data_IF_998455061330
#
_entry.id   IF_998455061330
#
_cell.length_a   1.000
_cell.length_b   1.000
_cell.length_c   1.000
_cell.angle_alpha   90.00
_cell.angle_beta   90.00
_cell.angle_gamma   90.00
#
_symmetry.space_group_name_H-M   'P 1'
#
loop_
_entity.id
_entity.type
_entity.pdbx_description
1 polymer ?
#
# COMPACT_ATOMS: atom_id res chain seq x y z
N UNK A 1 14.46 -10.92 -26.91
CA UNK A 1 15.32 -9.62 -26.86
C UNK A 1 16.41 -10.12 -25.20
N UNK A 2 17.74 -10.56 -25.80
CA UNK A 2 18.46 -11.04 -24.90
C UNK A 2 18.67 -10.68 -23.41
N UNK A 3 18.67 -12.34 -22.59
CA UNK A 3 18.84 -12.02 -21.12
C UNK A 3 19.99 -11.42 -20.88
N UNK A 4 20.22 -10.07 -20.34
CA UNK A 4 21.22 -9.27 -19.71
C UNK A 4 21.81 -10.79 -18.79
N UNK A 5 23.18 -11.16 -18.93
CA UNK A 5 23.47 -12.00 -17.94
C UNK A 5 23.88 -11.04 -16.37
N UNK A 6 23.95 -11.55 -15.33
CA UNK A 6 23.87 -10.93 -13.93
C UNK A 6 25.43 -10.18 -13.65
N UNK A 7 26.33 -10.50 -14.28
CA UNK A 7 27.24 -9.97 -14.38
C UNK A 7 27.20 -8.57 -15.18
N UNK A 8 26.74 -8.32 -16.49
CA UNK A 8 26.56 -7.17 -16.70
C UNK A 8 25.68 -5.86 -15.99
N UNK A 9 24.54 -6.88 -15.60
CA UNK A 9 23.55 -5.97 -14.90
C UNK A 9 24.53 -5.41 -13.46
N UNK A 10 25.33 -5.92 -12.63
CA UNK A 10 25.88 -6.18 -11.94
C UNK A 10 27.21 -4.72 -12.22
N UNK A 11 27.19 -4.46 -13.43
CA UNK A 11 28.36 -3.39 -13.89
C UNK A 11 27.67 -2.30 -14.29
N UNK A 12 26.77 -2.47 -14.76
CA UNK A 12 25.50 -1.56 -15.24
C UNK A 12 24.95 -0.57 -13.98
N UNK A 13 24.72 -1.51 -12.97
CA UNK A 13 24.52 -0.56 -11.55
C UNK A 13 25.44 -0.05 -11.17
N UNK A 14 26.57 -0.14 -11.47
CA UNK A 14 28.16 0.44 -11.22
C UNK A 14 28.12 1.65 -12.09
N UNK A 15 27.37 1.85 -13.15
CA UNK A 15 27.49 3.13 -14.06
C UNK A 15 27.84 4.59 -13.35
N UNK A 16 28.40 5.43 -14.13
CA UNK A 16 27.95 6.84 -13.62
C UNK A 16 26.90 7.17 -14.48
N UNK A 17 26.33 6.62 -15.20
CA UNK A 17 24.86 7.16 -15.91
C UNK A 17 23.95 6.05 -15.17
N UNK A 18 22.80 7.21 -14.17
CA UNK A 18 22.00 6.71 -13.72
C UNK A 18 20.74 6.31 -15.07
N UNK A 19 20.77 6.48 -15.99
CA UNK A 19 19.80 5.36 -17.00
C UNK A 19 20.10 3.58 -16.76
N UNK A 20 21.43 3.81 -17.09
CA UNK A 20 21.98 2.26 -16.86
C UNK A 20 21.82 1.72 -15.50
N UNK A 21 21.64 2.49 -14.35
CA UNK A 21 21.52 1.90 -13.45
C UNK A 21 19.94 1.49 -13.34
N UNK A 22 19.17 2.62 -13.68
CA UNK A 22 17.61 2.64 -13.96
C UNK A 22 17.83 1.06 -15.10
N UNK A 23 18.38 0.92 -15.79
CA UNK A 23 17.58 -0.33 -16.78
C UNK A 23 18.45 -1.93 -16.47
N UNK A 24 19.32 -1.61 -15.44
CA UNK A 24 20.18 -2.76 -14.58
C UNK A 24 19.15 -3.25 -13.95
N UNK A 25 18.52 -1.88 -13.01
CA UNK A 25 17.26 -2.26 -12.16
C UNK A 25 15.92 -3.30 -12.53
N UNK A 26 15.52 -2.59 -13.77
CA UNK A 26 14.63 -2.95 -14.56
C UNK A 26 14.73 -4.32 -15.35
N UNK A 27 16.04 -4.61 -15.27
CA UNK A 27 16.42 -6.21 -15.81
C UNK A 27 15.85 -7.12 -14.67
N UNK A 28 16.62 -6.88 -13.36
CA UNK A 28 16.24 -7.68 -11.81
C UNK A 28 14.87 -8.15 -11.79
N UNK A 29 13.99 -7.58 -12.72
CA UNK A 29 12.60 -8.01 -12.83
C UNK A 29 11.92 -9.24 -12.74
N UNK A 30 13.23 -9.52 -14.17
CA UNK A 30 13.10 -11.14 -14.12
C UNK A 30 14.06 -12.55 -13.84
N UNK A 31 14.61 -11.65 -12.63
CA UNK A 31 15.98 -12.48 -12.16
C UNK A 31 15.13 -12.72 -10.73
N UNK A 32 15.57 -14.39 -10.27
CA UNK A 32 15.46 -14.71 -9.16
C UNK A 32 15.48 -14.28 -7.90
N UNK A 33 14.38 -14.10 -6.90
CA UNK A 33 14.66 -12.93 -5.91
C UNK A 33 15.93 -13.40 -5.16
N UNK A 34 16.38 -14.49 -4.46
CA UNK A 34 17.31 -15.01 -4.56
C UNK A 34 18.88 -14.15 -4.89
N UNK A 35 18.81 -14.20 -6.67
CA UNK A 35 20.05 -13.35 -7.08
C UNK A 35 20.06 -11.99 -7.51
N UNK A 36 18.71 -11.59 -7.25
CA UNK A 36 18.53 -10.28 -7.32
C UNK A 36 18.46 -9.22 -6.53
N UNK A 37 18.30 -9.16 -4.85
CA UNK A 37 18.58 -8.52 -3.39
C UNK A 37 19.67 -8.32 -3.49
N UNK A 38 20.67 -8.92 -3.56
CA UNK A 38 22.37 -8.69 -3.46
C UNK A 38 22.53 -7.23 -4.37
N UNK A 39 22.26 -7.79 -5.68
CA UNK A 39 22.55 -6.70 -6.82
C UNK A 39 21.42 -5.33 -6.40
N UNK A 40 20.23 -5.30 -6.32
CA UNK A 40 19.49 -4.52 -5.84
C UNK A 40 20.40 -3.64 -4.46
N UNK A 41 20.48 -4.09 -3.34
CA UNK A 41 21.43 -3.95 -2.14
C UNK A 41 22.22 -2.58 -2.60
N UNK A 42 23.47 -2.85 -3.73
CA UNK A 42 24.09 -1.89 -4.37
C UNK A 42 23.67 -0.64 -4.27
N UNK A 43 22.38 -0.32 -4.83
CA UNK A 43 21.92 1.06 -5.29
C UNK A 43 20.82 1.84 -3.92
N UNK A 44 20.50 1.23 -2.79
CA UNK A 44 19.67 1.62 -1.97
C UNK A 44 19.70 3.29 -1.75
N UNK A 45 20.97 3.19 -1.38
CA UNK A 45 21.76 4.54 -1.12
C UNK A 45 22.23 5.61 -2.23
N UNK A 46 22.10 5.78 -3.81
CA UNK A 46 22.08 5.92 -4.72
C UNK A 46 22.08 7.39 -5.00
N UNK A 47 23.02 7.91 -5.32
CA UNK A 47 22.36 9.82 -5.44
C UNK A 47 21.39 9.90 -6.23
N UNK A 48 20.89 9.41 -7.28
CA UNK A 48 19.65 9.65 -7.81
C UNK A 48 18.42 9.13 -7.23
N UNK A 49 17.56 9.80 -6.51
CA UNK A 49 16.27 9.37 -5.87
C UNK A 49 15.69 8.16 -7.30
N UNK A 50 15.29 8.56 -7.88
CA UNK A 50 14.54 7.35 -8.83
C UNK A 50 15.13 6.11 -9.08
N UNK A 51 16.63 5.88 -8.68
CA UNK A 51 16.95 4.60 -8.81
C UNK A 51 16.86 3.97 -7.35
N UNK A 52 17.02 4.96 -6.21
CA UNK A 52 16.90 4.71 -5.19
C UNK A 52 15.04 4.26 -5.16
N UNK A 53 14.14 4.67 -5.45
CA UNK A 53 13.22 4.50 -5.07
C UNK A 53 12.46 3.23 -5.88
N UNK A 54 12.82 2.66 -7.10
CA UNK A 54 12.82 1.79 -8.25
C UNK A 54 13.35 0.38 -7.20
N UNK A 55 14.66 0.40 -6.45
CA UNK A 55 15.27 -0.48 -5.97
C UNK A 55 14.92 -0.92 -4.51
N UNK A 56 14.28 0.56 -3.86
CA UNK A 56 13.24 -0.29 -2.68
C UNK A 56 11.88 -0.70 -3.03
N UNK A 57 11.38 -0.69 -4.28
CA UNK A 57 10.18 -0.76 -4.85
C UNK A 57 9.99 -2.45 -5.16
N UNK A 58 11.91 -2.60 -5.55
CA UNK A 58 12.21 -4.14 -6.02
C UNK A 58 12.15 -5.10 -4.84
N UNK A 59 13.00 -4.17 -3.79
CA UNK A 59 12.73 -5.45 -2.47
C UNK A 59 11.09 -5.35 -2.10
N UNK A 60 10.05 -5.06 -2.24
CA UNK A 60 9.43 -4.97 -1.79
C UNK A 60 8.19 -6.14 -3.14
N UNK A 61 8.91 -6.56 -3.56
CA UNK A 61 8.36 -7.65 -4.48
C UNK A 61 9.33 -8.95 -4.66
N UNK A 62 10.47 -8.60 -4.21
CA UNK A 62 11.90 -9.46 -4.44
C UNK A 62 11.76 -10.03 -3.05
N UNK A 63 10.59 -11.16 -2.82
CA UNK A 63 10.45 -11.90 -1.24
C UNK A 63 11.53 -12.89 -0.47
N UNK A 64 12.42 -12.35 0.17
CA UNK A 64 13.71 -12.73 0.26
C UNK A 64 13.76 -12.15 2.19
N UNK A 65 14.47 -13.16 3.06
CA UNK A 65 14.04 -12.81 4.69
C UNK A 65 14.97 -11.60 4.66
N UNK A 66 15.82 -10.79 4.04
CA UNK A 66 16.78 -9.64 4.11
C UNK A 66 16.26 -8.50 3.59
N UNK A 67 15.21 -8.31 3.19
CA UNK A 67 14.51 -7.52 2.33
C UNK A 67 13.65 -7.10 3.27
N UNK A 68 13.37 -7.59 4.49
CA UNK A 68 12.45 -6.76 5.77
C UNK A 68 13.55 -5.88 6.20
N UNK A 69 14.93 -6.41 7.28
CA UNK A 69 16.03 -5.29 7.61
C UNK A 69 16.27 -4.16 7.02
N UNK A 70 15.98 -3.96 5.65
CA UNK A 70 16.33 -3.28 4.90
C UNK A 70 15.34 -2.08 4.84
N UNK A 71 14.17 -2.64 4.68
CA UNK A 71 13.53 -1.52 4.05
C UNK A 71 13.12 -1.02 5.49
N UNK A 72 13.29 -1.80 6.62
CA UNK A 72 12.89 -0.87 7.92
C UNK A 72 14.24 -0.05 8.24
N UNK A 73 15.37 -0.50 7.86
CA UNK A 73 16.44 0.64 7.86
C UNK A 73 15.79 2.06 7.28
N UNK A 74 15.51 1.96 6.13
CA UNK A 74 15.43 3.14 4.91
C UNK A 74 14.07 4.03 5.73
N UNK A 75 13.09 3.37 6.17
CA UNK A 75 11.68 3.71 6.40
C UNK A 75 12.47 4.64 8.01
N UNK A 76 13.35 4.10 8.82
CA UNK A 76 13.09 4.83 10.01
C UNK A 76 14.70 6.05 9.84
N UNK A 77 15.60 5.70 9.09
CA UNK A 77 16.74 6.55 9.06
C UNK A 77 17.04 7.14 7.97
N UNK A 78 16.17 7.56 6.84
CA UNK A 78 16.57 8.07 5.50
C UNK A 78 16.14 9.57 5.14
N UNK A 79 16.62 10.37 5.42
CA UNK A 79 16.73 12.03 5.34
C UNK A 79 15.70 12.13 4.09
N UNK A 80 15.24 11.67 2.87
CA UNK A 80 14.63 11.53 2.04
C UNK A 80 12.90 11.27 2.72
N UNK A 81 12.17 12.34 2.95
CA UNK A 81 11.01 11.41 2.91
C UNK A 81 10.04 10.66 2.24
N UNK A 82 10.29 10.64 0.64
CA UNK A 82 9.84 10.14 -0.49
C UNK A 82 10.73 8.55 -0.21
N UNK A 83 11.83 8.51 -0.08
CA UNK A 83 12.28 7.34 0.40
C UNK A 83 11.68 6.75 1.52
N UNK A 84 11.19 7.19 2.79
CA UNK A 84 10.84 6.44 3.67
C UNK A 84 9.14 6.49 3.29
N UNK A 85 8.52 6.71 2.61
CA UNK A 85 7.07 6.60 1.96
C UNK A 85 7.29 5.27 0.86
N UNK A 86 8.28 5.11 -0.05
CA UNK A 86 8.61 4.10 -0.90
C UNK A 86 8.72 2.85 0.23
N UNK A 87 9.57 3.34 1.16
CA UNK A 87 9.77 2.13 2.04
C UNK A 87 8.83 1.01 2.95
N UNK A 88 7.75 2.14 3.09
CA UNK A 88 6.83 1.66 3.83
C UNK A 88 5.63 1.54 2.90
N UNK A 89 5.59 1.93 1.61
CA UNK A 89 4.81 0.59 0.62
C UNK A 89 5.10 -0.20 0.35
N UNK A 90 6.82 -0.35 0.39
CA UNK A 90 7.63 -1.45 -0.07
C UNK A 90 7.20 -3.03 1.47
N UNK A 91 7.26 -2.55 2.52
CA UNK A 91 6.87 -3.42 3.22
C UNK A 91 5.31 -3.78 3.45
N UNK A 92 4.39 -3.02 2.90
CA UNK A 92 3.21 -3.50 2.44
C UNK A 92 2.68 -4.95 1.56
N UNK A 93 3.97 -4.19 0.29
CA UNK A 93 4.00 -5.25 -0.43
C UNK A 93 4.53 -6.52 -0.13
N UNK A 94 5.95 -6.37 0.31
CA UNK A 94 6.43 -7.41 1.25
C UNK A 94 5.41 -8.58 2.06
N UNK A 95 4.48 -7.72 2.79
CA UNK A 95 3.13 -9.02 3.29
C UNK A 95 3.88 -9.27 4.58
N UNK A 96 5.24 -9.15 5.30
CA UNK A 96 5.39 -9.97 6.45
C UNK A 96 5.00 -8.84 7.44
N UNK A 97 4.00 -9.69 8.17
CA UNK A 97 3.54 -9.50 9.51
C UNK A 97 4.06 -8.25 10.72
N UNK A 98 5.94 -8.87 10.53
CA UNK A 98 6.98 -7.86 11.46
C UNK A 98 6.77 -6.70 11.21
N UNK A 99 6.28 -6.12 9.68
CA UNK A 99 6.34 -4.74 9.31
C UNK A 99 5.22 -3.83 10.53
N UNK A 100 4.26 -4.28 11.28
CA UNK A 100 2.86 -3.90 11.19
C UNK A 100 3.61 -2.85 12.86
N UNK A 101 4.75 -2.90 13.45
CA UNK A 101 4.48 -2.27 14.86
C UNK A 101 6.06 -1.08 13.83
N UNK A 102 6.82 -1.09 13.42
CA UNK A 102 7.25 -0.07 12.64
C UNK A 102 5.96 0.93 11.42
N UNK A 103 5.00 0.20 10.70
CA UNK A 103 4.68 1.13 10.25
C UNK A 103 3.64 1.59 10.55
N UNK A 104 3.20 0.99 12.52
CA UNK A 104 2.27 2.01 13.07
C UNK A 104 3.34 3.26 13.49
N UNK A 105 4.50 2.92 13.78
CA UNK A 105 5.42 3.91 14.40
C UNK A 105 5.49 4.92 13.63
N UNK A 106 5.71 4.98 11.83
CA UNK A 106 5.51 5.88 10.89
C UNK A 106 4.79 6.67 10.50
N UNK A 107 3.48 5.70 10.99
CA UNK A 107 1.62 6.58 11.06
C UNK A 107 1.42 7.70 12.08
N UNK A 108 2.13 7.42 13.19
CA UNK A 108 2.14 8.20 14.35
C UNK A 108 3.00 9.23 14.56
N UNK A 109 4.71 9.38 14.08
CA UNK A 109 5.82 9.54 14.11
C UNK A 109 6.18 10.58 13.39
N UNK A 110 6.13 10.32 12.08
CA UNK A 110 6.27 10.78 10.87
C UNK A 110 5.39 12.36 10.81
N UNK A 111 6.55 13.00 11.02
CA UNK A 111 6.19 14.43 10.21
C UNK A 111 5.49 14.67 8.42
N UNK A 112 5.76 13.77 7.82
CA UNK A 112 5.51 13.84 6.50
C UNK A 112 4.16 12.97 6.41
N UNK A 113 3.02 13.74 5.60
CA UNK A 113 1.94 13.12 5.06
C UNK A 113 1.95 11.73 4.29
N UNK A 114 3.24 12.09 3.42
CA UNK A 114 3.36 11.11 2.29
C UNK A 114 3.26 9.74 3.02
N UNK A 115 4.34 9.59 4.33
CA UNK A 115 5.06 8.50 4.83
C UNK A 115 3.75 7.94 5.74
N UNK A 116 3.08 8.78 6.51
CA UNK A 116 2.02 8.38 7.21
C UNK A 116 0.42 7.51 6.06
N UNK A 117 0.56 8.13 5.33
CA UNK A 117 -0.22 7.95 3.83
C UNK A 117 -0.23 6.24 3.74
N UNK A 118 1.09 5.84 3.45
CA UNK A 118 2.47 5.10 2.55
C UNK A 118 1.70 3.67 3.61
N UNK A 119 1.75 4.05 5.12
CA UNK A 119 2.21 3.33 6.42
C UNK A 119 0.35 2.91 6.24
N UNK A 120 -0.25 3.85 6.42
CA UNK A 120 -2.24 3.47 6.46
C UNK A 120 -2.23 2.41 5.21
N UNK A 121 -1.67 2.47 4.21
CA UNK A 121 -2.16 1.24 2.99
C UNK A 121 -1.34 0.43 3.02
N UNK A 122 -0.05 0.27 3.60
CA UNK A 122 0.92 -0.75 3.79
C UNK A 122 0.04 -1.53 5.01
N UNK A 123 -0.35 -1.14 6.13
CA UNK A 123 -1.42 -1.51 7.45
C UNK A 123 -2.48 -2.47 6.72
N UNK A 124 -3.41 -1.48 5.97
CA UNK A 124 -4.83 -2.48 5.35
C UNK A 124 -3.94 -3.51 4.78
N UNK A 125 -2.45 -3.77 3.66
CA UNK A 125 -1.81 -4.66 3.10
C UNK A 125 -2.02 -5.48 3.92
N UNK A 126 -1.19 -5.78 4.83
CA UNK A 126 -0.69 -6.32 6.20
C UNK A 126 -2.10 -7.20 6.29
N UNK A 127 -3.29 -7.32 6.14
CA UNK A 127 -4.23 -7.26 6.90
C UNK A 127 -4.75 -8.04 7.99
N UNK A 128 -3.95 -7.47 9.10
CA UNK A 128 -3.65 -7.47 10.32
C UNK A 128 -4.63 -6.04 10.64
N UNK A 129 -5.64 -7.73 11.86
CA UNK A 129 -6.87 -6.63 12.72
C UNK A 129 -6.20 -5.76 13.75
N UNK A 130 -4.89 -5.61 14.00
CA UNK A 130 -4.51 -4.88 15.13
C UNK A 130 -4.47 -2.90 14.67
N UNK A 131 -4.55 -3.12 13.21
CA UNK A 131 -4.77 -1.71 12.73
C UNK A 131 -5.52 -0.92 12.81
N UNK A 132 -7.25 -1.77 13.11
CA UNK A 132 -8.05 -1.16 13.23
C UNK A 132 -8.20 0.07 13.94
N UNK A 133 -7.55 0.49 15.26
CA UNK A 133 -7.50 1.64 16.25
C UNK A 133 -6.97 2.83 15.19
N UNK A 134 -5.82 2.44 14.80
CA UNK A 134 -5.03 3.32 13.89
C UNK A 134 -5.49 3.61 12.88
N UNK A 135 -6.33 2.68 12.09
CA UNK A 135 -7.18 3.28 10.78
C UNK A 135 -8.50 3.76 11.26
N UNK A 136 -9.38 3.56 11.95
CA UNK A 136 -10.50 4.81 12.61
C UNK A 136 -9.55 5.90 13.04
N UNK A 137 -8.78 6.49 13.83
CA UNK A 137 -8.14 7.42 14.16
C UNK A 137 -7.50 8.46 12.65
N UNK A 138 -6.97 7.50 11.33
CA UNK A 138 -6.60 8.26 10.47
C UNK A 138 -8.34 8.53 9.55
N UNK A 139 -9.15 8.10 9.99
CA UNK A 139 -10.52 8.85 9.37
C UNK A 139 -11.09 10.12 9.97
N UNK A 140 -10.20 10.51 11.33
CA UNK A 140 -10.30 11.57 11.29
C UNK A 140 -9.52 12.88 11.00
N UNK A 141 -8.57 12.21 10.29
CA UNK A 141 -7.40 13.45 9.50
C UNK A 141 -8.11 14.23 8.83
N UNK A 142 -7.39 15.28 8.44
CA UNK A 142 -7.94 16.50 7.60
C UNK A 142 -7.21 16.08 5.97
N UNK A 143 -6.44 15.50 5.87
CA UNK A 143 -5.95 14.76 4.64
C UNK A 143 -7.00 13.70 3.86
N UNK A 144 -7.50 14.26 3.00
CA UNK A 144 -8.44 13.49 2.06
C UNK A 144 -7.91 12.07 1.81
N UNK A 145 -7.01 12.03 1.14
CA UNK A 145 -6.09 10.81 1.07
C UNK A 145 -5.33 10.13 2.20
N UNK A 146 -5.82 10.21 3.46
CA UNK A 146 -5.30 9.45 4.91
C UNK A 146 -6.73 8.91 4.64
N UNK A 147 -7.57 9.76 4.86
CA UNK A 147 -9.43 9.08 4.70
C UNK A 147 -9.56 8.03 4.01
N UNK A 148 -9.16 8.72 2.51
CA UNK A 148 -9.33 7.52 1.56
C UNK A 148 -8.86 5.48 1.71
N UNK A 149 -7.24 5.81 2.46
CA UNK A 149 -6.71 5.02 2.64
C UNK A 149 -7.05 4.17 3.91
N UNK A 150 -7.34 5.07 5.33
CA UNK A 150 -8.18 4.38 6.05
C UNK A 150 -9.24 3.80 5.78
N UNK A 151 -10.06 4.39 4.86
CA UNK A 151 -11.46 3.74 4.74
C UNK A 151 -11.18 2.31 3.64
N UNK A 152 -10.83 2.55 2.82
CA UNK A 152 -9.96 0.93 2.46
C UNK A 152 -9.41 0.12 3.10
N UNK A 153 -8.16 0.11 3.39
CA UNK A 153 -7.84 -0.40 4.51
C UNK A 153 -8.72 -1.03 6.09
N UNK A 154 -10.09 -0.39 6.03
CA UNK A 154 -10.72 -0.82 7.14
C UNK A 154 -11.53 -2.21 6.54
N UNK A 155 -11.93 -2.18 5.32
CA UNK A 155 -12.52 -3.41 4.38
C UNK A 155 -11.53 -4.41 4.24
N UNK A 156 -10.19 -4.00 3.93
CA UNK A 156 -9.03 -4.95 4.11
C UNK A 156 -8.93 -5.93 5.29
N UNK A 157 -8.70 -5.26 6.08
CA UNK A 157 -8.69 -5.84 7.40
C UNK A 157 -9.75 -6.55 8.30
N UNK A 158 -11.47 -6.28 7.16
CA UNK A 158 -12.53 -6.82 7.48
C UNK A 158 -13.09 -6.25 8.92
N UNK A 159 -12.62 -5.29 9.23
CA UNK A 159 -13.18 -4.58 10.49
C UNK A 159 -14.74 -4.99 10.61
N UNK A 160 -15.43 -5.51 10.77
CA UNK A 160 -16.93 -5.58 10.91
C UNK A 160 -17.50 -4.83 11.81
N UNK A 161 -16.77 -4.30 12.93
CA UNK A 161 -17.45 -3.66 13.91
C UNK A 161 -16.92 -2.04 13.64
N UNK A 162 -16.06 -1.94 12.89
CA UNK A 162 -15.89 -1.06 12.55
C UNK A 162 -16.69 -0.18 11.17
N UNK A 163 -18.01 -0.38 10.70
CA UNK A 163 -18.78 -0.46 9.99
C UNK A 163 -19.71 1.49 10.19
N UNK A 164 -20.09 1.34 11.40
CA UNK A 164 -20.63 2.51 11.98
C UNK A 164 -19.89 3.58 11.43
N UNK A 165 -18.43 3.42 11.78
CA UNK A 165 -17.51 4.57 11.87
C UNK A 165 -17.56 5.24 10.40
N UNK A 166 -17.19 4.58 9.37
CA UNK A 166 -17.53 4.88 7.82
C UNK A 166 -18.42 4.94 7.14
N UNK A 167 -19.92 4.48 8.12
CA UNK A 167 -21.33 5.05 7.33
C UNK A 167 -21.06 6.57 6.96
N UNK A 168 -20.61 7.50 7.59
CA UNK A 168 -20.79 8.42 7.44
C UNK A 168 -20.26 8.98 6.25
N UNK A 169 -19.20 8.85 5.75
CA UNK A 169 -18.64 8.96 4.37
C UNK A 169 -19.62 8.80 3.18
N UNK A 170 -20.82 7.85 3.13
CA UNK A 170 -21.64 8.03 2.19
C UNK A 170 -21.92 9.24 1.81
N UNK A 171 -22.65 10.30 2.84
CA UNK A 171 -22.46 11.70 2.46
C UNK A 171 -21.17 12.53 1.94
N UNK A 172 -20.29 11.83 1.94
CA UNK A 172 -19.06 13.02 1.18
C UNK A 172 -19.22 13.62 0.34
N UNK A 173 -18.80 14.76 0.04
CA UNK A 173 -18.68 15.60 -0.99
C UNK A 173 -17.77 14.91 -2.58
N UNK A 174 -16.54 14.14 -2.03
CA UNK A 174 -15.94 13.49 -2.61
C UNK A 174 -16.34 12.35 -2.74
N UNK A 175 -17.00 11.94 -4.70
CA UNK A 175 -17.17 10.57 -5.18
C UNK A 175 -16.27 9.91 -4.98
N UNK A 176 -14.64 10.01 -4.84
CA UNK A 176 -14.09 8.88 -4.64
C UNK A 176 -13.85 8.16 -3.31
N UNK A 177 -14.12 9.29 -2.15
CA UNK A 177 -14.65 8.64 -1.12
C UNK A 177 -15.60 7.46 -1.03
N UNK A 178 -16.50 8.31 -1.93
CA UNK A 178 -17.57 7.60 -1.70
C UNK A 178 -17.89 5.98 -2.00
N UNK A 179 -16.26 6.28 -3.56
CA UNK A 179 -16.66 4.83 -3.96
C UNK A 179 -15.75 4.19 -3.35
N UNK A 180 -14.80 4.12 -2.50
CA UNK A 180 -14.04 3.66 -1.48
C UNK A 180 -14.60 3.01 -0.51
N UNK A 181 -15.43 3.88 0.24
CA UNK A 181 -16.84 3.30 0.81
C UNK A 181 -17.24 2.18 0.37
N UNK A 182 -18.08 2.34 -0.66
CA UNK A 182 -18.60 1.01 -1.46
C UNK A 182 -17.81 0.04 -2.25
N UNK A 183 -16.37 0.33 -2.06
CA UNK A 183 -15.68 -0.99 -2.36
C UNK A 183 -15.11 -1.29 -0.55
N UNK A 184 -15.19 -0.93 0.41
CA UNK A 184 -14.70 -1.13 1.70
C UNK A 184 -15.79 -2.26 2.32
N UNK A 185 -17.15 -1.32 2.02
CA UNK A 185 -18.54 -2.28 2.92
C UNK A 185 -19.06 -3.73 2.08
N UNK A 186 -18.16 -3.67 0.75
CA UNK A 186 -18.30 -4.77 0.27
C UNK A 186 -17.58 -6.13 0.65
N UNK A 187 -16.35 -5.79 1.49
CA UNK A 187 -16.02 -6.85 2.37
C UNK A 187 -16.44 -6.82 3.93
N UNK A 188 -17.21 -6.11 4.44
CA UNK A 188 -18.01 -6.20 5.83
C UNK A 188 -19.52 -6.61 5.40
N UNK A 189 -19.69 -7.98 5.59
CA UNK A 189 -20.69 -8.28 5.68
C UNK A 189 -21.69 -8.14 7.09
N UNK A 190 -22.31 -6.80 6.61
CA UNK A 190 -23.47 -6.33 7.85
C UNK A 190 -24.61 -6.12 7.07
N UNK A 191 -25.75 -6.53 7.42
CA UNK A 191 -27.01 -5.57 7.65
C UNK A 191 -27.04 -3.66 7.04
N UNK A 192 -25.93 -3.55 7.67
CA UNK A 192 -25.61 -1.61 7.59
C UNK A 192 -24.91 -1.62 6.15
N UNK A 193 -23.86 -2.39 6.26
CA UNK A 193 -23.17 -2.43 4.70
C UNK A 193 -23.97 -2.32 3.65
N UNK A 194 -24.93 -3.78 3.84
CA UNK A 194 -25.76 -3.77 2.85
C UNK A 194 -26.97 -2.53 2.40
N UNK A 195 -27.45 -2.32 3.35
CA UNK A 195 -28.48 -1.01 3.37
C UNK A 195 -27.41 0.16 3.15
N UNK A 196 -26.45 0.50 2.89
CA UNK A 196 -25.46 1.51 2.74
C UNK A 196 -25.08 1.39 1.09
N UNK A 197 -24.72 0.20 0.92
CA UNK A 197 -24.05 -0.25 -0.05
C UNK A 197 -25.64 -0.10 -1.58
N UNK A 198 -26.59 -0.29 -1.07
CA UNK A 198 -28.13 -0.40 -1.98
C UNK A 198 -27.92 1.08 -1.75
N UNK A 199 -28.27 2.20 -1.35
CA UNK A 199 -28.05 3.62 -1.38
C UNK A 199 -27.44 4.13 -2.29
N UNK A 200 -26.20 3.92 -2.20
CA UNK A 200 -24.74 4.19 -3.13
C UNK A 200 -25.03 3.80 -4.59
N UNK A 201 -25.77 2.61 -4.52
CA UNK A 201 -26.23 2.50 -6.04
C UNK A 201 -26.94 3.47 -6.83
N UNK A 202 -27.65 4.28 -6.25
CA UNK A 202 -28.19 5.41 -6.82
C UNK A 202 -27.38 6.86 -6.63
N UNK A 203 -26.19 6.77 -6.54
CA UNK A 203 -25.45 7.88 -6.00
C UNK A 203 -25.13 8.29 -7.95
N UNK A 204 -25.27 9.95 -7.92
CA UNK A 204 -25.16 10.45 -8.88
C UNK A 204 -23.40 10.37 -10.14
N UNK A 205 -22.41 9.79 -9.09
CA UNK A 205 -21.47 9.59 -10.07
C UNK A 205 -21.60 8.32 -10.38
N UNK A 206 -21.31 7.48 -11.73
CA UNK A 206 -21.04 6.46 -12.10
C UNK A 206 -19.82 5.43 -11.71
N UNK A 207 -18.86 5.71 -10.92
CA UNK A 207 -17.91 4.84 -10.73
C UNK A 207 -18.54 4.54 -9.04
N UNK A 208 -19.16 5.32 -8.48
CA UNK A 208 -19.58 4.82 -7.39
C UNK A 208 -20.98 3.92 -7.26
N UNK A 209 -21.96 4.27 -7.89
CA UNK A 209 -22.81 2.86 -8.63
C UNK A 209 -22.08 1.83 -8.92
N UNK A 210 -21.32 1.64 -9.92
CA UNK A 210 -20.66 0.59 -10.10
C UNK A 210 -20.04 -0.03 -9.47
N UNK A 211 -19.04 0.30 -8.21
CA UNK A 211 -18.71 -0.33 -7.41
C UNK A 211 -19.42 -0.55 -6.28
N UNK A 212 -20.57 0.08 -5.75
CA UNK A 212 -21.45 -0.28 -4.68
C UNK A 212 -22.34 -1.48 -5.34
N UNK A 213 -22.78 -1.56 -6.62
CA UNK A 213 -23.68 -2.88 -7.80
C UNK A 213 -22.59 -3.88 -7.15
N UNK A 214 -21.29 -4.16 -7.62
CA UNK A 214 -19.70 -4.75 -7.80
C UNK A 214 -20.00 -5.53 -5.98
N UNK A 215 -19.78 -4.66 -5.24
CA UNK A 215 -19.99 -4.89 -3.55
C UNK A 215 -21.41 -5.39 -3.24
N UNK A 216 -22.56 -5.38 -3.62
CA UNK A 216 -23.34 -6.05 -3.52
C UNK A 216 -23.70 -7.23 -3.50
N UNK A 217 -22.82 -7.75 -5.35
CA UNK A 217 -22.50 -9.35 -5.78
C UNK A 217 -21.88 -9.65 -4.54
N UNK A 218 -20.66 -9.07 -4.26
CA UNK A 218 -19.90 -10.15 -3.65
C UNK A 218 -20.55 -10.37 -2.22
N UNK A 219 -21.47 -9.36 -1.46
CA UNK A 219 -21.63 -9.57 -0.18
C UNK A 219 -23.08 -10.91 -0.29
N UNK A 220 -23.97 -10.68 -1.61
CA UNK A 220 -24.79 -11.62 -1.85
C UNK A 220 -24.64 -13.19 -2.18
N UNK A 221 -23.07 -13.14 -2.79
CA UNK A 221 -23.14 -14.48 -3.36
C UNK A 221 -21.48 -15.03 -2.19
N UNK A 222 -21.35 -14.66 -1.25
CA UNK A 222 -20.84 -15.01 -0.11
C UNK A 222 -21.50 -15.39 0.84
N UNK A 223 -23.07 -15.74 0.37
CA UNK A 223 -24.48 -16.46 1.69
C UNK A 223 -24.53 -17.70 1.13
N UNK A 224 -24.05 -18.64 0.05
CA UNK A 224 -24.16 -19.73 -0.31
C UNK A 224 -22.76 -20.69 0.01
N UNK A 225 -22.93 -20.74 1.79
CA UNK A 225 -22.16 -22.13 1.99
C UNK A 225 -22.65 -22.66 2.88
#
# INVERSE_FOLDING_TARGET
MTQIGLEEIARQLESSDSRDRLLALAALQTVPARDAVPLIQKVLYDEMLPVRSMAIFALGVKHTEECYPLLIKLLETDPDYGIRAEAAGALGYLGDIRAFEPLARAFYEDTQWLVRFSAAVSLGNLQDSRAKQLLLQALESKEILLQQAAISAIGEIGAIDAVEAILRFAASEDWLIRQRLAEALGNLPTPKSRSALIFLTKDTNAGVRAAATHSLKRLDGGIDV
#
